data_IF_223498583392
#
_entry.id   IF_223498583392
#
_cell.length_a   1.000
_cell.length_b   1.000
_cell.length_c   1.000
_cell.angle_alpha   90.00
_cell.angle_beta   90.00
_cell.angle_gamma   90.00
#
_symmetry.space_group_name_H-M   'P 1'
#
loop_
_entity.id
_entity.type
_entity.pdbx_description
1 polymer ?
#
# COMPACT_ATOMS: atom_id res chain seq x y z
N UNK A 1 -4.98 17.37 -8.41
CA UNK A 1 -5.39 17.97 -7.32
C UNK A 1 -7.03 17.53 -7.54
N UNK A 2 -7.13 18.71 -9.42
CA UNK A 2 -8.57 18.58 -9.57
C UNK A 2 -9.10 17.57 -9.17
N UNK A 3 -9.04 16.27 -9.58
CA UNK A 3 -9.33 14.76 -9.59
C UNK A 3 -9.96 14.59 -7.97
N UNK A 4 -9.04 14.94 -6.88
CA UNK A 4 -9.38 14.88 -4.95
C UNK A 4 -10.37 15.54 -4.86
N UNK A 5 -10.10 17.18 -5.36
CA UNK A 5 -11.28 18.19 -4.89
C UNK A 5 -12.52 18.05 -5.29
N UNK A 6 -12.54 17.38 -6.46
CA UNK A 6 -13.78 17.08 -7.06
C UNK A 6 -14.57 15.92 -6.19
N UNK A 7 -13.90 14.90 -5.81
CA UNK A 7 -13.97 12.90 -5.35
C UNK A 7 -14.67 13.95 -4.19
N UNK A 8 -14.25 14.51 -3.19
CA UNK A 8 -14.36 15.48 -1.78
C UNK A 8 -15.83 15.83 -1.74
N UNK A 9 -16.15 16.39 -3.25
CA UNK A 9 -17.64 16.95 -2.90
C UNK A 9 -18.80 15.79 -3.54
N UNK A 10 -18.14 14.73 -4.21
CA UNK A 10 -18.89 13.98 -5.40
C UNK A 10 -18.86 12.77 -4.57
N UNK A 11 -18.99 12.57 -2.96
CA UNK A 11 -18.65 11.01 -2.61
C UNK A 11 -19.01 11.35 -0.86
N UNK A 12 -19.68 10.41 0.10
CA UNK A 12 -19.83 10.26 1.22
C UNK A 12 -18.56 9.81 1.61
N UNK A 13 -17.95 10.14 2.80
CA UNK A 13 -17.17 9.31 3.22
C UNK A 13 -17.49 8.44 4.17
N UNK A 14 -17.00 7.29 4.10
CA UNK A 14 -17.28 6.37 4.93
C UNK A 14 -15.75 5.09 5.33
N UNK A 15 -16.39 4.31 5.67
CA UNK A 15 -15.07 3.13 6.21
C UNK A 15 -15.78 1.85 6.35
N UNK A 16 -14.69 0.31 6.10
CA UNK A 16 -13.67 1.00 7.15
C UNK A 16 -12.25 1.08 6.26
N UNK A 17 -11.13 1.19 6.68
CA UNK A 17 -10.10 1.28 6.06
C UNK A 17 -9.32 -0.01 5.62
N UNK A 18 -9.21 -0.04 3.95
CA UNK A 18 -9.13 -1.01 3.19
C UNK A 18 -7.93 -1.03 2.12
N UNK A 19 -6.70 -1.92 2.11
CA UNK A 19 -5.83 -1.55 1.33
C UNK A 19 -5.45 -2.93 0.21
N UNK A 20 -6.27 -3.25 0.17
CA UNK A 20 -5.96 -5.08 -0.41
C UNK A 20 -6.61 -5.03 -2.15
N UNK A 21 -7.77 -4.41 -2.03
CA UNK A 21 -8.20 -3.61 -3.16
C UNK A 21 -7.53 -2.69 -4.39
N UNK A 22 -7.00 -1.72 -3.35
CA UNK A 22 -6.38 -0.66 -4.12
C UNK A 22 -4.74 -1.50 -4.40
N UNK A 23 -4.14 -2.31 -3.48
CA UNK A 23 -2.74 -2.98 -4.22
C UNK A 23 -3.17 -3.37 -4.81
N UNK A 24 -4.16 -4.91 -5.06
CA UNK A 24 -5.15 -5.36 -6.28
C UNK A 24 -4.47 -4.74 -7.70
N UNK A 25 -5.50 -3.48 -7.11
CA UNK A 25 -5.59 -2.52 -8.44
C UNK A 25 -4.29 -2.14 -9.17
N UNK A 26 -3.05 -2.05 -8.53
CA UNK A 26 -2.18 -1.25 -8.80
C UNK A 26 -1.60 -2.43 -9.37
N UNK A 27 -1.04 -3.75 -8.71
CA UNK A 27 -0.89 -5.10 -9.10
C UNK A 27 -1.43 -5.63 -10.55
N UNK A 28 -2.32 -5.32 -10.59
CA UNK A 28 -3.05 -5.78 -11.90
C UNK A 28 -2.66 -4.47 -13.23
N UNK A 29 -2.28 -3.47 -12.81
CA UNK A 29 -1.88 -2.44 -13.67
C UNK A 29 -0.38 -2.83 -14.27
N UNK A 30 0.72 -2.83 -13.13
CA UNK A 30 1.97 -3.71 -13.13
C UNK A 30 2.18 -4.75 -14.10
N UNK A 31 1.11 -5.55 -13.81
CA UNK A 31 1.36 -7.32 -14.40
C UNK A 31 0.77 -7.13 -15.71
N UNK A 32 -0.09 -6.27 -16.15
CA UNK A 32 -0.01 -6.01 -17.85
C UNK A 32 0.34 -5.33 -18.50
N UNK A 33 1.14 -4.48 -17.88
CA UNK A 33 2.74 -3.74 -18.41
C UNK A 33 3.52 -4.91 -18.79
N UNK A 34 4.18 -5.61 -17.91
CA UNK A 34 4.77 -6.65 -18.45
C UNK A 34 4.15 -7.35 -19.68
N UNK A 35 3.29 -8.14 -19.66
CA UNK A 35 2.63 -8.61 -20.83
C UNK A 35 2.48 -8.06 -22.21
N UNK A 36 2.43 -6.93 -21.68
CA UNK A 36 2.48 -6.12 -23.27
C UNK A 36 4.14 -5.46 -23.55
N UNK A 37 5.18 -5.99 -22.95
CA UNK A 37 6.66 -5.80 -22.75
C UNK A 37 7.05 -4.00 -22.78
N UNK A 38 5.92 -3.39 -21.62
CA UNK A 38 6.50 -2.06 -21.15
C UNK A 38 7.74 -2.17 -20.12
N UNK A 39 8.60 -1.40 -20.66
CA UNK A 39 9.54 -1.07 -19.62
C UNK A 39 9.07 0.01 -18.50
N UNK A 40 8.11 -0.53 -17.64
CA UNK A 40 7.28 0.52 -16.99
C UNK A 40 7.90 -0.18 -15.32
N UNK A 41 8.01 0.77 -14.49
CA UNK A 41 8.39 0.83 -13.09
C UNK A 41 6.60 1.31 -12.68
N UNK A 42 6.13 0.51 -11.65
CA UNK A 42 4.77 1.77 -10.98
C UNK A 42 5.51 1.82 -9.52
N UNK A 43 5.17 3.09 -8.52
CA UNK A 43 4.76 2.94 -7.56
C UNK A 43 3.53 3.73 -7.14
N UNK A 44 3.04 3.18 -5.79
CA UNK A 44 1.89 2.81 -5.53
C UNK A 44 2.08 4.25 -4.49
N UNK A 45 1.31 5.27 -4.23
CA UNK A 45 1.35 6.52 -2.89
C UNK A 45 0.20 6.37 -2.04
N UNK A 46 0.18 5.57 -0.96
CA UNK A 46 -1.38 5.45 -0.41
C UNK A 46 -0.95 5.85 0.72
N UNK A 47 -2.20 7.37 0.99
CA UNK A 47 -2.07 8.14 1.78
C UNK A 47 -3.47 7.96 2.76
N UNK A 48 -3.25 7.75 4.33
CA UNK A 48 -4.18 7.23 5.12
C UNK A 48 -4.32 8.25 6.34
N UNK A 49 -5.65 8.25 7.09
CA UNK A 49 -5.69 9.02 8.42
C UNK A 49 -5.70 7.93 9.45
N UNK A 50 -6.18 6.43 9.39
CA UNK A 50 -7.10 5.83 10.11
C UNK A 50 -5.48 4.37 9.99
N UNK A 51 -5.87 3.60 10.84
CA UNK A 51 -5.13 1.69 11.01
C UNK A 51 -6.23 1.07 9.68
N UNK A 52 -5.65 -0.24 9.43
CA UNK A 52 -5.84 -0.94 8.39
C UNK A 52 -6.59 -1.56 8.98
N UNK A 53 -7.71 -2.37 8.24
CA UNK A 53 -8.89 -3.49 9.03
C UNK A 53 -8.73 -4.59 8.09
N UNK A 54 -8.10 -4.92 7.27
CA UNK A 54 -7.91 -5.97 6.41
C UNK A 54 -6.52 -6.39 6.62
N UNK A 55 -5.90 -6.34 7.41
CA UNK A 55 -4.47 -6.68 7.40
C UNK A 55 -4.03 -7.97 6.50
N UNK A 56 -4.56 -9.47 6.84
CA UNK A 56 -4.31 -10.38 5.81
C UNK A 56 -4.73 -9.81 4.40
N UNK A 57 -5.57 -9.55 4.12
CA UNK A 57 -5.85 -9.46 2.35
C UNK A 57 -5.05 -8.45 2.12
N UNK A 58 -4.30 -7.77 2.60
CA UNK A 58 -3.54 -6.93 2.24
C UNK A 58 -1.95 -6.88 2.18
N UNK A 59 -1.37 -8.23 3.21
CA UNK A 59 -0.47 -9.04 3.20
C UNK A 59 -0.51 -10.30 2.19
N UNK A 60 -1.81 -10.66 1.52
CA UNK A 60 -1.87 -11.81 0.68
C UNK A 60 -1.32 -10.41 -0.80
N UNK A 61 -2.28 -9.50 -0.92
CA UNK A 61 -2.05 -8.39 -1.85
C UNK A 61 -0.98 -8.39 -2.37
N UNK A 62 0.01 -8.00 -1.18
CA UNK A 62 1.37 -7.16 -0.96
C UNK A 62 2.14 -8.74 -1.63
N UNK A 63 2.51 -9.61 -0.57
CA UNK A 63 2.93 -10.84 -1.47
C UNK A 63 2.93 -11.34 -2.52
N UNK A 64 1.80 -11.27 -3.29
CA UNK A 64 1.51 -11.53 -4.52
C UNK A 64 2.08 -10.34 -5.55
N UNK A 65 2.00 -9.23 -4.87
CA UNK A 65 2.24 -8.74 -6.01
C UNK A 65 3.87 -7.95 -5.38
N UNK A 66 5.07 -8.40 -4.44
CA UNK A 66 6.27 -8.68 -4.83
C UNK A 66 7.09 -9.21 -5.80
N UNK A 67 6.22 -9.88 -7.09
CA UNK A 67 6.99 -10.36 -8.03
C UNK A 67 6.73 -9.50 -9.45
N UNK A 68 5.91 -8.65 -9.25
CA UNK A 68 5.88 -7.24 -9.80
C UNK A 68 6.47 -5.78 -10.05
N UNK A 69 7.02 -5.22 -11.04
CA UNK A 69 7.56 -4.12 -11.07
C UNK A 69 6.62 -2.91 -10.39
N UNK A 70 6.48 -2.93 -9.19
CA UNK A 70 5.48 -2.09 -8.08
C UNK A 70 6.03 -2.16 -6.91
N UNK A 71 6.41 -0.76 -6.70
CA UNK A 71 6.57 -0.21 -4.85
C UNK A 71 5.03 0.21 -4.70
N UNK A 72 4.99 0.39 -2.89
CA UNK A 72 3.95 1.05 -2.49
C UNK A 72 4.93 1.60 -1.13
N UNK A 73 4.20 3.05 -1.37
CA UNK A 73 4.57 4.28 -0.25
C UNK A 73 3.12 4.59 0.80
N UNK A 74 2.96 4.07 1.95
CA UNK A 74 2.32 4.30 2.82
C UNK A 74 2.65 5.38 3.86
N UNK A 75 1.59 6.53 3.59
CA UNK A 75 1.99 7.72 4.10
C UNK A 75 0.73 7.91 5.27
N UNK A 76 1.46 7.54 6.53
CA UNK A 76 0.35 8.15 7.82
C UNK A 76 0.15 9.42 7.86
N UNK A 77 -1.35 10.20 8.17
CA UNK A 77 -1.39 11.59 8.13
C UNK A 77 -1.76 11.72 9.82
N UNK A 78 -1.94 12.76 10.32
CA UNK A 78 -2.85 12.89 11.07
C UNK A 78 -2.61 11.78 12.57
N UNK A 79 -3.51 12.38 13.77
CA UNK A 79 -2.63 12.01 15.03
C UNK A 79 -2.38 10.40 15.48
N UNK A 80 -3.51 9.60 14.46
CA UNK A 80 -3.62 7.76 14.39
C UNK A 80 -2.93 6.97 15.31
N UNK A 81 -2.84 5.66 15.63
CA UNK A 81 -1.48 5.00 16.06
C UNK A 81 -1.50 4.42 14.93
N UNK A 82 -0.02 4.31 14.32
CA UNK A 82 0.27 4.02 13.06
C UNK A 82 1.12 2.46 13.72
N UNK A 83 0.96 2.06 14.70
CA UNK A 83 1.70 0.63 15.14
C UNK A 83 1.51 -0.02 14.47
N UNK A 84 0.38 -0.76 13.98
CA UNK A 84 -0.03 -2.01 12.77
C UNK A 84 0.39 -1.77 11.44
N UNK A 85 0.60 -0.58 11.02
CA UNK A 85 0.96 -0.47 9.65
C UNK A 85 2.77 -0.51 9.31
N UNK A 86 3.54 -0.17 10.68
CA UNK A 86 4.53 -0.82 10.86
C UNK A 86 4.82 -2.41 10.34
N UNK A 87 4.29 -3.49 10.75
CA UNK A 87 3.83 -4.81 10.62
C UNK A 87 3.89 -4.85 8.94
N UNK A 88 3.64 -3.67 8.09
CA UNK A 88 3.69 -4.17 6.67
C UNK A 88 5.19 -3.48 6.34
N UNK A 89 5.61 -2.75 6.78
CA UNK A 89 7.31 -1.92 6.62
C UNK A 89 8.20 -3.19 7.31
N UNK A 90 8.79 -3.77 5.78
CA UNK A 90 10.28 -5.32 6.43
C UNK A 90 11.50 -4.59 6.49
N UNK A 91 11.49 -2.96 7.05
CA UNK A 91 12.82 -2.96 7.60
C UNK A 91 13.17 -3.35 9.02
N UNK A 92 11.43 -4.02 9.51
CA UNK A 92 12.37 -5.33 10.44
C UNK A 92 12.69 -6.36 10.66
N UNK A 93 13.03 -6.35 8.98
CA UNK A 93 13.97 -7.93 8.68
C UNK A 93 13.08 -8.78 8.67
N UNK A 94 12.05 -8.57 8.96
CA UNK A 94 10.36 -9.72 8.26
C UNK A 94 10.31 -9.37 6.97
N UNK A 95 10.32 -10.82 6.11
CA UNK A 95 9.59 -10.54 5.02
C UNK A 95 8.10 -10.70 5.40
N UNK A 96 7.34 -10.57 4.45
CA UNK A 96 6.00 -10.61 4.46
C UNK A 96 5.33 -11.93 4.29
N UNK A 97 4.75 -12.39 5.11
CA UNK A 97 4.09 -13.87 4.63
C UNK A 97 2.64 -14.26 4.72
N UNK A 98 2.41 -14.74 3.58
CA UNK A 98 0.96 -14.90 3.01
C UNK A 98 0.36 -15.81 3.86
N UNK A 99 -1.59 -15.37 4.15
CA UNK A 99 -2.20 -16.99 4.38
C UNK A 99 -2.30 -18.37 4.18
N UNK A 100 -1.34 -18.65 2.84
CA UNK A 100 -0.93 -19.67 2.39
C UNK A 100 0.83 -19.85 2.39
N UNK A 101 1.13 -19.22 3.29
CA UNK A 101 2.77 -19.64 3.77
C UNK A 101 3.50 -19.31 2.57
N UNK A 102 3.12 -18.53 1.81
CA UNK A 102 3.90 -18.00 0.72
C UNK A 102 4.49 -16.62 1.41
N UNK A 103 6.08 -16.57 1.17
CA UNK A 103 7.13 -15.18 1.34
C UNK A 103 7.08 -14.52 0.54
N UNK A 104 6.95 -13.32 0.56
CA UNK A 104 7.72 -12.20 -0.63
C UNK A 104 9.06 -12.27 -1.12
N UNK A 105 8.99 -11.98 -2.64
CA UNK A 105 9.92 -12.19 -3.01
C UNK A 105 10.90 -10.94 -2.80
N UNK A 106 10.68 -9.91 -2.65
CA UNK A 106 11.36 -8.78 -2.32
C UNK A 106 10.61 -7.70 -1.47
N UNK A 107 11.18 -7.02 -0.81
CA UNK A 107 10.56 -5.59 -0.18
C UNK A 107 10.02 -4.90 -0.93
N UNK A 108 8.68 -4.67 -0.86
CA UNK A 108 8.15 -3.55 -1.91
C UNK A 108 7.12 -2.36 -0.37
N UNK A 109 7.00 -2.50 0.28
CA UNK A 109 6.77 -1.21 0.87
C UNK A 109 7.30 -0.32 1.79
N UNK A 110 7.06 0.82 2.19
CA UNK A 110 7.94 1.91 3.14
C UNK A 110 6.52 2.17 3.61
N UNK A 111 6.38 2.06 5.18
CA UNK A 111 5.93 3.06 5.68
C UNK A 111 6.69 4.29 6.62
N UNK A 112 5.56 5.15 6.20
CA UNK A 112 6.71 6.72 7.17
C UNK A 112 5.13 7.28 7.66
N UNK A 113 5.12 7.53 8.86
CA UNK A 113 4.39 8.91 9.38
C UNK A 113 4.68 9.97 8.91
N UNK A 114 3.40 10.98 8.02
CA UNK A 114 4.39 12.27 8.10
C UNK A 114 4.44 12.96 8.94
N UNK A 115 4.21 13.02 10.30
CA UNK A 115 4.67 14.03 11.16
C UNK A 115 6.23 13.44 12.11
N UNK A 116 6.81 12.31 11.48
CA UNK A 116 8.20 12.83 11.66
C UNK A 116 8.57 12.99 10.47
N UNK A 117 8.23 13.28 9.46
CA UNK A 117 9.27 14.11 8.29
C UNK A 117 8.82 15.41 8.30
N UNK A 118 7.68 15.64 8.88
CA UNK A 118 7.30 17.90 9.80
C UNK A 118 8.07 18.11 10.25
N UNK A 119 8.83 17.53 11.47
CA UNK A 119 9.96 17.89 12.36
C UNK A 119 11.08 17.75 12.26
N UNK A 120 11.85 17.73 10.82
CA UNK A 120 13.21 18.19 10.29
C UNK A 120 13.19 19.23 9.74
#
# INVERSE_FOLDING_TARGET
MAAYANALHNVSLAGPTLFGQVVDRAAKIAGQSLLHHSNKYYVLLIITDGVLTDLQETKDALVKASDLPLSVLVVGVGGADFTQMEILDADNGRRLESSTGRVATRDIVQFVPMRDVQSE
#
